data_IF_515220796393
#
_entry.id   IF_515220796393
#
_cell.length_a   1.000
_cell.length_b   1.000
_cell.length_c   1.000
_cell.angle_alpha   90.00
_cell.angle_beta   90.00
_cell.angle_gamma   90.00
#
_symmetry.space_group_name_H-M   'P 1'
#
loop_
_entity.id
_entity.type
_entity.pdbx_description
1 polymer ?
#
# COMPACT_ATOMS: atom_id res chain seq x y z
N UNK A 1 -11.79 -1.74 3.26
CA UNK A 1 -11.58 -1.38 2.17
C UNK A 1 -11.59 -0.13 2.02
N UNK A 2 -10.31 0.73 1.83
CA UNK A 2 -10.45 2.34 1.49
C UNK A 2 -9.90 1.87 -0.19
N UNK A 3 -11.07 1.51 -0.93
CA UNK A 3 -10.23 1.60 -2.20
C UNK A 3 -11.20 2.97 -3.55
N UNK A 4 -10.75 3.58 -4.19
CA UNK A 4 -11.46 4.11 -4.52
C UNK A 4 -12.96 3.93 -5.48
N UNK A 5 -14.12 4.33 -5.42
CA UNK A 5 -15.23 3.27 -5.97
C UNK A 5 -16.16 4.20 -7.57
N UNK A 6 -15.55 5.47 -7.70
CA UNK A 6 -15.75 6.31 -8.17
C UNK A 6 -15.27 6.06 -9.97
N UNK A 7 -15.80 5.99 -10.85
CA UNK A 7 -15.02 5.58 -12.47
C UNK A 7 -14.06 6.53 -12.65
N UNK A 8 -12.48 5.76 -13.17
CA UNK A 8 -11.64 6.60 -13.56
C UNK A 8 -12.13 7.00 -14.61
N UNK A 9 -12.55 6.29 -15.89
CA UNK A 9 -12.21 6.03 -17.05
C UNK A 9 -13.70 6.09 -18.03
N UNK A 10 -14.40 5.09 -17.71
CA UNK A 10 -15.62 5.05 -18.21
C UNK A 10 -16.41 5.03 -17.20
N UNK A 11 -18.29 5.93 -17.76
CA UNK A 11 -19.17 6.02 -16.48
C UNK A 11 -19.51 4.15 -16.03
N UNK A 12 -19.40 3.99 -14.88
CA UNK A 12 -19.88 2.02 -14.43
C UNK A 12 -18.53 1.54 -14.56
N UNK A 13 -17.81 1.58 -14.88
CA UNK A 13 -16.86 0.20 -14.69
C UNK A 13 -15.87 0.26 -13.25
N UNK A 14 -16.08 1.20 -12.67
CA UNK A 14 -15.53 1.94 -11.16
C UNK A 14 -13.88 2.57 -11.94
N UNK A 15 -13.13 2.11 -10.58
CA UNK A 15 -11.79 2.44 -10.53
C UNK A 15 -10.90 1.06 -10.87
N UNK A 16 -10.18 1.28 -11.91
CA UNK A 16 -8.73 0.60 -12.14
C UNK A 16 -7.45 1.08 -12.06
N UNK A 17 -6.77 0.93 -11.01
CA UNK A 17 -5.11 1.61 -11.33
C UNK A 17 -4.76 1.27 -12.30
N UNK A 18 -3.38 1.75 -12.76
CA UNK A 18 -3.34 2.09 -13.71
C UNK A 18 -1.14 1.39 -13.91
N UNK A 19 -0.90 1.03 -14.83
CA UNK A 19 0.89 0.55 -14.34
C UNK A 19 1.42 2.09 -14.25
N UNK A 20 2.37 2.74 -13.08
CA UNK A 20 2.84 3.76 -12.76
C UNK A 20 1.99 4.67 -11.53
N UNK A 21 0.79 4.45 -11.48
CA UNK A 21 -0.30 4.75 -10.31
C UNK A 21 1.05 4.73 -9.25
N UNK A 22 0.40 5.67 -8.20
CA UNK A 22 1.32 5.28 -6.85
C UNK A 22 -0.29 5.33 -5.75
N UNK A 23 -0.18 4.23 -4.95
CA UNK A 23 -1.33 4.01 -4.31
C UNK A 23 -0.67 4.02 -2.87
N UNK A 24 -1.47 5.37 -2.00
CA UNK A 24 -0.49 5.45 -0.65
C UNK A 24 -1.73 4.98 0.31
N UNK A 25 -1.64 4.32 1.57
CA UNK A 25 -2.60 3.73 2.20
C UNK A 25 -1.83 4.47 3.79
N UNK A 26 -2.58 5.75 3.91
CA UNK A 26 -1.96 6.44 5.46
C UNK A 26 -2.85 6.01 7.17
N UNK A 27 -2.44 6.00 7.93
CA UNK A 27 -2.63 6.25 9.36
C UNK A 27 -1.63 7.04 10.24
N UNK A 28 -3.04 7.80 10.75
CA UNK A 28 -2.02 8.76 11.82
C UNK A 28 -1.00 7.75 12.46
N UNK A 29 -1.19 6.36 13.33
CA UNK A 29 -0.34 5.70 13.85
C UNK A 29 0.53 5.36 13.04
N UNK A 30 0.53 4.71 11.81
CA UNK A 30 1.35 3.85 10.97
C UNK A 30 2.14 4.48 10.54
N UNK A 31 1.79 5.86 9.71
CA UNK A 31 2.08 6.49 8.73
C UNK A 31 1.98 5.96 7.53
N UNK A 32 2.25 6.03 6.30
CA UNK A 32 1.83 5.84 5.03
C UNK A 32 2.67 4.38 4.61
N UNK A 33 1.52 3.44 3.82
CA UNK A 33 2.55 2.76 3.00
C UNK A 33 2.50 3.13 1.43
N UNK A 34 3.04 2.88 0.71
CA UNK A 34 3.03 4.03 -0.52
C UNK A 34 4.13 2.87 -1.40
N UNK A 35 3.14 2.20 -2.43
CA UNK A 35 3.45 1.10 -3.81
C UNK A 35 3.03 1.78 -4.97
N UNK A 36 4.19 1.53 -6.13
CA UNK A 36 3.86 1.80 -7.48
C UNK A 36 3.20 0.92 -8.03
N UNK A 37 2.10 0.82 -8.97
CA UNK A 37 1.32 -0.32 -9.54
C UNK A 37 2.83 -0.88 -10.86
N UNK A 38 2.35 -2.26 -10.82
CA UNK A 38 3.31 -2.41 -11.88
C UNK A 38 2.37 -3.96 -12.08
N UNK A 39 2.72 -4.64 -13.41
CA UNK A 39 2.26 -5.78 -13.85
C UNK A 39 3.75 -6.78 -12.90
N UNK A 40 2.46 -7.82 -12.38
CA UNK A 40 3.62 -9.33 -11.19
C UNK A 40 4.40 -9.64 -12.02
N UNK A 41 4.59 -9.42 -13.65
CA UNK A 41 5.36 -10.43 -14.32
C UNK A 41 6.57 -9.86 -14.44
N UNK A 42 6.71 -8.57 -14.35
CA UNK A 42 7.45 -7.15 -14.51
C UNK A 42 8.27 -6.93 -13.44
N UNK A 43 8.01 -7.20 -12.03
CA UNK A 43 8.76 -6.67 -10.91
C UNK A 43 9.04 -8.04 -10.03
N UNK A 44 10.20 -7.77 -9.44
CA UNK A 44 10.95 -8.86 -8.90
C UNK A 44 10.12 -9.15 -7.81
N UNK A 45 10.81 -10.49 -6.91
CA UNK A 45 9.78 -11.15 -6.10
C UNK A 45 9.59 -10.12 -5.12
N UNK A 46 8.74 -10.38 -4.63
CA UNK A 46 8.68 -9.44 -2.73
C UNK A 46 9.62 -10.18 -2.14
N UNK A 47 9.99 -8.81 -2.06
CA UNK A 47 11.57 -9.30 -0.50
C UNK A 47 10.85 -8.90 0.91
N UNK A 48 10.64 -7.54 0.99
CA UNK A 48 9.89 -7.02 2.16
C UNK A 48 8.55 -7.92 2.66
N UNK A 49 8.62 -8.96 3.36
CA UNK A 49 7.44 -9.41 3.96
C UNK A 49 7.13 -8.44 5.35
N UNK A 50 6.24 -9.33 6.37
CA UNK A 50 5.49 -9.29 7.83
C UNK A 50 7.01 -8.58 8.70
N UNK A 51 7.70 -9.56 8.54
CA UNK A 51 9.07 -9.30 9.51
C UNK A 51 9.87 -7.79 8.82
N UNK A 52 10.05 -7.45 7.76
CA UNK A 52 10.58 -6.14 7.10
C UNK A 52 9.81 -5.30 8.16
N UNK A 53 7.91 -5.12 7.73
CA UNK A 53 7.45 -4.17 8.46
C UNK A 53 7.46 -3.69 9.51
N UNK A 54 7.38 -5.45 10.73
CA UNK A 54 7.32 -5.37 12.02
C UNK A 54 9.05 -4.54 12.41
N UNK A 55 9.92 -4.78 11.84
CA UNK A 55 11.43 -4.43 11.54
C UNK A 55 11.46 -2.66 11.58
N UNK A 56 10.47 -2.33 10.57
CA UNK A 56 10.28 -1.05 9.99
C UNK A 56 9.98 -0.02 11.12
N UNK A 57 8.63 -0.95 11.83
CA UNK A 57 7.98 -0.37 12.84
C UNK A 57 8.96 -0.49 14.53
N UNK A 58 9.08 -1.00 14.68
CA UNK A 58 10.20 -1.27 15.44
C UNK A 58 11.05 -0.52 15.82
N UNK A 59 12.11 -0.17 14.32
CA UNK A 59 12.92 1.14 14.37
C UNK A 59 12.20 2.19 14.60
N UNK A 60 11.29 2.05 14.29
CA UNK A 60 10.74 4.06 14.07
C UNK A 60 9.90 3.88 15.72
N UNK A 61 9.99 3.07 17.12
CA UNK A 61 9.37 3.04 17.99
C UNK A 61 7.84 3.15 18.47
N UNK A 62 7.18 2.31 16.92
CA UNK A 62 5.61 2.47 16.75
C UNK A 62 5.11 0.90 17.52
N UNK A 63 6.16 0.21 18.05
CA UNK A 63 5.81 -1.18 18.45
C UNK A 63 4.99 -0.70 19.66
N UNK A 64 4.49 0.41 20.27
CA UNK A 64 4.12 0.51 21.65
C UNK A 64 3.20 -0.33 22.03
N UNK A 65 3.22 -0.62 23.35
CA UNK A 65 1.95 -1.59 24.03
C UNK A 65 1.03 -2.39 23.19
N UNK A 66 1.37 -3.53 23.67
CA UNK A 66 0.28 -5.00 23.98
C UNK A 66 -0.50 -4.67 25.59
N UNK A 67 -0.82 -3.23 25.25
CA UNK A 67 -1.32 -2.83 26.49
C UNK A 67 -3.34 -3.37 26.06
#
# INVERSE_FOLDING_TARGET
MFAPVGDRVVPGEGFTPKPGDTVTVSSLRLGSLVNRISSSVRITPWEPGVLALMRNLARRALLTDLG
#
